data_IF_010384540120
#
_entry.id   IF_010384540120
#
_cell.length_a   1.000
_cell.length_b   1.000
_cell.length_c   1.000
_cell.angle_alpha   90.00
_cell.angle_beta   90.00
_cell.angle_gamma   90.00
#
_symmetry.space_group_name_H-M   'P 1'
#
loop_
_entity.id
_entity.type
_entity.pdbx_description
1 polymer ?
#
# COMPACT_ATOMS: atom_id res chain seq x y z
N UNK A 1 3.01 13.65 -14.05
CA UNK A 1 2.46 12.96 -13.11
C UNK A 1 3.57 12.14 -12.55
N UNK A 2 4.36 12.61 -11.43
CA UNK A 2 5.13 11.36 -11.23
C UNK A 2 4.60 9.86 -10.15
N UNK A 3 3.85 9.34 -10.93
CA UNK A 3 3.99 7.91 -10.37
C UNK A 3 4.55 7.40 -9.26
N UNK A 4 5.66 7.48 -9.42
CA UNK A 4 6.67 6.78 -8.28
C UNK A 4 6.66 8.37 -7.20
N UNK A 5 6.30 9.05 -7.18
CA UNK A 5 6.33 9.68 -6.15
C UNK A 5 5.12 9.98 -5.41
N UNK A 6 4.26 9.30 -5.83
CA UNK A 6 2.87 9.13 -5.65
C UNK A 6 2.86 7.77 -4.59
N UNK A 7 3.58 6.23 -5.36
CA UNK A 7 4.07 5.17 -4.71
C UNK A 7 4.78 5.45 -3.37
N UNK A 8 6.26 6.29 -3.71
CA UNK A 8 6.76 6.79 -1.95
C UNK A 8 6.04 6.58 -0.84
N UNK A 9 5.34 8.15 -1.39
CA UNK A 9 4.16 9.31 -0.25
C UNK A 9 3.19 7.97 0.50
N UNK A 10 2.87 7.05 -0.34
CA UNK A 10 1.75 5.97 0.08
C UNK A 10 2.49 5.19 0.99
N UNK A 11 3.71 4.83 0.31
CA UNK A 11 4.81 3.61 1.57
C UNK A 11 5.03 4.31 2.55
N UNK A 12 5.12 5.04 2.65
CA UNK A 12 5.61 5.97 3.42
C UNK A 12 4.52 6.34 4.90
N UNK A 13 3.24 6.52 4.47
CA UNK A 13 2.18 6.66 5.17
C UNK A 13 1.78 5.06 5.40
N UNK A 14 1.73 4.26 4.73
CA UNK A 14 1.50 2.81 5.34
C UNK A 14 2.54 2.65 6.05
N UNK A 15 4.23 2.83 6.23
CA UNK A 15 4.87 2.45 7.10
C UNK A 15 5.13 2.87 8.47
N UNK A 16 4.33 4.31 8.34
CA UNK A 16 4.02 5.17 9.32
C UNK A 16 2.52 4.60 9.98
N UNK A 17 2.00 4.29 9.59
CA UNK A 17 0.15 4.03 9.92
C UNK A 17 -0.09 2.42 9.97
N UNK A 18 0.11 1.90 10.79
CA UNK A 18 -0.29 0.34 10.59
C UNK A 18 -1.85 0.20 10.59
N UNK A 19 -2.82 1.00 10.38
CA UNK A 19 -3.90 1.02 10.56
C UNK A 19 -3.99 0.68 8.87
N UNK A 20 -3.36 1.58 8.04
CA UNK A 20 -2.99 1.91 6.78
C UNK A 20 -3.01 0.53 6.18
N UNK A 21 -1.69 0.13 6.65
CA UNK A 21 -0.94 -0.88 6.20
C UNK A 21 -2.16 -2.24 6.33
N UNK A 22 -2.48 -2.75 7.49
CA UNK A 22 -4.40 -3.37 7.63
C UNK A 22 -5.04 -3.55 6.56
N UNK A 23 -5.57 -2.60 6.24
CA UNK A 23 -6.09 -1.92 4.91
C UNK A 23 -5.72 -2.26 3.58
N UNK A 24 -4.29 -2.20 3.36
CA UNK A 24 -3.49 -2.14 1.84
C UNK A 24 -3.62 -3.31 2.04
N UNK A 25 -3.21 -4.02 2.65
CA UNK A 25 -3.40 -6.29 2.66
C UNK A 25 -4.51 -6.28 2.47
N UNK A 26 -6.07 -5.85 3.21
CA UNK A 26 -7.27 -6.40 2.48
C UNK A 26 -7.36 -6.04 1.49
N UNK A 27 -7.41 -4.59 0.94
CA UNK A 27 -8.08 -3.54 -0.11
C UNK A 27 -6.66 -2.57 -0.96
N UNK A 28 -5.84 -3.11 -1.45
CA UNK A 28 -4.49 -2.24 -1.70
C UNK A 28 -4.82 -1.16 -2.65
N UNK A 29 -6.05 -1.15 -4.03
CA UNK A 29 -6.64 -0.37 -4.54
C UNK A 29 -7.35 0.32 -3.77
N UNK A 30 -7.99 0.03 -3.08
CA UNK A 30 -8.98 1.11 -2.41
C UNK A 30 -8.34 1.96 -1.10
N UNK A 31 -7.53 1.60 -0.93
CA UNK A 31 -6.31 1.99 0.49
C UNK A 31 -5.35 3.20 -0.79
N UNK A 32 -5.17 2.73 -1.49
CA UNK A 32 -4.55 3.77 -3.01
C UNK A 32 -5.00 4.96 -3.13
N UNK A 33 -6.43 4.77 -3.39
CA UNK A 33 -7.53 5.65 -4.11
C UNK A 33 -8.06 6.81 -2.77
N UNK A 34 -8.01 6.15 -1.46
CA UNK A 34 -8.14 6.88 -0.14
C UNK A 34 -7.11 8.04 -0.06
N UNK A 35 -5.98 7.15 -0.13
CA UNK A 35 -4.75 7.98 0.47
C UNK A 35 -4.12 8.90 -1.10
N UNK A 36 -4.63 8.68 -2.06
CA UNK A 36 -4.33 9.29 -3.47
C UNK A 36 -5.08 10.76 -3.35
N UNK A 37 -6.17 10.26 -2.67
CA UNK A 37 -7.53 11.46 -2.49
C UNK A 37 -7.65 12.11 -4.04
N UNK A 38 -7.32 11.19 -5.11
CA UNK A 38 -7.90 11.16 -6.31
C UNK A 38 -8.65 10.35 -7.15
N UNK A 39 -9.61 10.28 -8.23
CA UNK A 39 -9.83 8.85 -9.47
C UNK A 39 -8.32 9.06 -9.92
N UNK A 40 -7.81 8.34 -9.60
CA UNK A 40 -6.51 8.02 -10.61
C UNK A 40 -7.56 6.53 -11.81
N UNK A 41 -6.83 6.90 -12.93
CA UNK A 41 -7.11 5.86 -13.92
C UNK A 41 -6.66 4.25 -13.27
N UNK A 42 -7.71 3.41 -13.22
CA UNK A 42 -7.45 2.28 -12.82
C UNK A 42 -6.25 1.33 -13.55
N UNK A 43 -5.45 1.68 -14.31
CA UNK A 43 -4.30 1.47 -15.17
C UNK A 43 -3.02 1.52 -14.25
N UNK A 44 -3.33 3.21 -13.49
CA UNK A 44 -2.38 3.89 -13.26
C UNK A 44 -2.52 3.09 -11.44
N UNK A 45 -4.26 2.96 -11.46
CA UNK A 45 -4.33 2.59 -9.67
C UNK A 45 -2.88 1.30 -9.56
N UNK A 46 -3.28 0.37 -10.54
CA UNK A 46 -2.05 -0.83 -10.16
C UNK A 46 -0.87 -1.01 -10.84
N UNK A 47 -0.68 0.00 -11.49
CA UNK A 47 0.97 0.05 -11.35
C UNK A 47 1.42 0.96 -9.90
N UNK A 48 0.56 2.11 -9.30
CA UNK A 48 1.06 1.91 -7.77
C UNK A 48 1.02 1.18 -7.11
N UNK A 49 -0.13 0.44 -6.70
CA UNK A 49 -0.39 -0.66 -5.80
C UNK A 49 0.69 -1.71 -6.24
N UNK A 50 0.62 -2.32 -7.14
CA UNK A 50 1.81 -3.00 -7.29
C UNK A 50 3.23 -2.35 -7.23
N UNK A 51 3.98 -1.37 -7.11
CA UNK A 51 4.76 -0.47 -6.95
C UNK A 51 5.01 -0.59 -4.84
N UNK A 52 3.85 -0.13 -5.03
CA UNK A 52 3.59 -0.02 -2.79
C UNK A 52 3.67 -1.52 -2.39
N UNK A 53 3.34 -2.23 -3.15
CA UNK A 53 3.33 -3.62 -2.78
C UNK A 53 4.71 -4.39 -2.85
N UNK A 54 5.75 -3.94 -3.93
CA UNK A 54 7.12 -4.51 -4.18
C UNK A 54 7.60 -3.48 -3.37
N UNK A 55 7.58 -2.11 -2.89
CA UNK A 55 8.51 -1.83 -1.88
C UNK A 55 7.92 -1.69 -0.50
N UNK A 56 7.02 -2.61 0.00
CA UNK A 56 6.38 -2.96 1.20
C UNK A 56 7.15 -3.96 1.43
N UNK A 57 7.34 -5.25 -0.09
CA UNK A 57 6.89 -6.70 0.22
C UNK A 57 9.10 -6.65 -0.19
N UNK A 58 9.54 -6.03 -0.41
CA UNK A 58 11.17 -5.97 -0.69
C UNK A 58 11.39 -5.20 0.75
N UNK A 59 10.64 -4.68 1.79
CA UNK A 59 10.97 -3.87 2.68
C UNK A 59 10.29 -4.91 4.25
N UNK A 60 9.37 -6.39 3.70
CA UNK A 60 9.19 -6.91 4.84
C UNK A 60 8.44 -6.67 5.60
N UNK A 61 7.45 -5.10 4.90
CA UNK A 61 5.99 -5.15 6.02
C UNK A 61 5.00 -5.56 5.57
N UNK A 62 4.60 -6.33 4.23
CA UNK A 62 3.86 -7.14 4.34
C UNK A 62 4.29 -8.46 4.57
N UNK A 63 5.28 -9.30 4.60
CA UNK A 63 6.00 -10.37 5.51
C UNK A 63 5.50 -10.27 6.72
N UNK A 64 5.73 -8.99 8.18
CA UNK A 64 5.71 -9.08 8.61
C UNK A 64 4.48 -8.63 9.47
N UNK A 65 3.48 -7.99 8.28
CA UNK A 65 2.05 -7.85 9.19
C UNK A 65 1.63 -9.12 8.76
N UNK A 66 1.28 -9.64 7.54
CA UNK A 66 0.53 -11.25 7.26
C UNK A 66 1.02 -12.24 8.55
N UNK A 67 2.79 -12.43 8.59
CA UNK A 67 2.67 -13.26 9.83
C UNK A 67 2.10 -13.06 10.90
N UNK A 68 2.12 -11.59 11.62
CA UNK A 68 1.53 -10.93 12.31
C UNK A 68 -0.13 -11.11 12.72
N UNK A 69 -0.54 -11.07 11.75
CA UNK A 69 -2.53 -11.26 11.07
C UNK A 69 -2.62 -12.97 11.46
N UNK A 70 -1.64 -13.76 11.07
CA UNK A 70 -1.78 -15.37 11.33
C UNK A 70 -1.22 -15.62 12.45
N UNK A 71 -0.91 -14.93 13.27
CA UNK A 71 -0.77 -15.08 14.60
C UNK A 71 -2.12 -14.28 15.47
N UNK A 72 -2.67 -13.83 14.74
CA UNK A 72 -3.70 -13.44 15.49
C UNK A 72 -5.35 -14.28 15.53
N UNK A 73 -4.79 -15.41 14.43
CA UNK A 73 -5.90 -16.06 14.27
C UNK A 73 -5.47 -17.13 14.27
#
# INVERSE_FOLDING_TARGET
>A
MDIKKIIEEIVEKIKGDKSIADKFTSDPVKTVEDLAGVDLPDGVVDQVVEGVKAKLGDGGVIGGIVDKIKDIF
#
